data_IF_198803779784
#
_entry.id   IF_198803779784
#
_cell.length_a   1.000
_cell.length_b   1.000
_cell.length_c   1.000
_cell.angle_alpha   90.00
_cell.angle_beta   90.00
_cell.angle_gamma   90.00
#
_symmetry.space_group_name_H-M   'P 1'
#
loop_
_entity.id
_entity.type
_entity.pdbx_description
1 polymer ?
#
# COMPACT_ATOMS: atom_id res chain seq x y z
N UNK A 1 36.25 -19.06 59.49
CA UNK A 1 37.07 -19.85 58.83
C UNK A 1 36.22 -20.81 58.24
N UNK A 2 35.52 -21.13 57.40
CA UNK A 2 35.19 -22.44 55.79
C UNK A 2 35.75 -23.71 56.25
N UNK A 3 35.31 -24.53 55.80
CA UNK A 3 34.17 -24.82 55.03
C UNK A 3 32.94 -26.47 54.65
N UNK A 4 31.77 -26.53 54.60
CA UNK A 4 31.04 -27.96 54.64
C UNK A 4 31.15 -28.55 52.99
N UNK A 5 31.63 -29.68 53.71
CA UNK A 5 31.93 -30.63 52.27
C UNK A 5 30.51 -31.09 51.85
N UNK A 6 30.28 -31.78 50.42
CA UNK A 6 29.93 -32.87 50.42
C UNK A 6 29.99 -33.36 48.97
N UNK A 7 30.48 -34.34 48.36
CA UNK A 7 30.35 -35.01 47.30
C UNK A 7 30.13 -35.87 46.89
N UNK A 8 29.32 -36.68 46.04
CA UNK A 8 28.52 -37.72 45.39
C UNK A 8 28.24 -38.01 44.38
N UNK A 9 28.88 -38.53 43.39
CA UNK A 9 28.85 -39.38 42.27
C UNK A 9 28.41 -41.04 42.42
N UNK A 10 27.35 -41.64 41.70
CA UNK A 10 27.62 -41.98 40.27
C UNK A 10 26.09 -42.40 39.56
N UNK A 11 25.26 -42.39 38.65
CA UNK A 11 25.00 -43.82 37.96
C UNK A 11 23.93 -43.00 36.70
N UNK A 12 24.42 -43.34 35.60
CA UNK A 12 23.08 -43.27 34.49
C UNK A 12 23.35 -44.92 33.96
N UNK A 13 22.04 -44.89 33.65
CA UNK A 13 22.20 -45.52 31.67
C UNK A 13 21.05 -44.78 30.96
N UNK A 14 21.31 -44.31 29.98
CA UNK A 14 20.58 -44.42 28.37
C UNK A 14 19.19 -45.26 27.91
N UNK A 15 18.27 -44.57 27.23
CA UNK A 15 17.79 -45.44 26.26
C UNK A 15 17.08 -44.07 26.37
N UNK A 16 17.10 -44.03 23.99
CA UNK A 16 16.10 -43.44 23.15
C UNK A 16 14.96 -44.24 23.06
N UNK A 17 13.67 -44.29 23.19
CA UNK A 17 12.40 -44.14 21.62
C UNK A 17 11.64 -43.19 21.93
N UNK A 18 10.99 -42.94 20.34
CA UNK A 18 10.10 -42.57 19.97
C UNK A 18 8.52 -42.37 20.64
N UNK A 19 7.51 -41.52 20.62
CA UNK A 19 6.43 -41.88 21.33
C UNK A 19 5.46 -41.28 20.25
N UNK A 20 5.35 -41.99 19.50
CA UNK A 20 3.60 -41.84 18.90
C UNK A 20 2.20 -41.47 19.18
N UNK A 21 1.76 -40.66 17.99
CA UNK A 21 0.58 -40.10 18.45
C UNK A 21 -0.74 -41.03 18.63
N UNK A 22 -1.27 -41.15 18.94
CA UNK A 22 -3.28 -41.53 18.55
C UNK A 22 -4.06 -40.71 18.30
N UNK A 23 -5.00 -41.05 18.05
CA UNK A 23 -6.82 -39.93 17.52
C UNK A 23 -7.18 -40.18 18.65
N UNK A 24 -7.97 -39.10 18.93
CA UNK A 24 -9.71 -39.11 19.26
C UNK A 24 -10.36 -40.15 19.79
N UNK A 25 -10.89 -39.78 20.85
CA UNK A 25 -12.33 -39.60 21.47
C UNK A 25 -12.34 -38.77 22.75
N UNK A 26 -13.71 -37.88 23.15
CA UNK A 26 -13.30 -36.77 24.18
C UNK A 26 -14.20 -37.10 25.05
N UNK A 27 -14.37 -36.59 26.28
CA UNK A 27 -14.93 -36.31 27.15
C UNK A 27 -15.07 -34.77 27.90
N UNK A 28 -16.12 -33.96 28.12
CA UNK A 28 -16.22 -32.57 28.68
C UNK A 28 -15.72 -32.74 30.09
N UNK A 29 -15.60 -31.76 30.58
CA UNK A 29 -15.31 -31.06 31.68
C UNK A 29 -14.78 -30.15 31.73
N UNK A 30 -15.36 -28.79 32.29
CA UNK A 30 -14.70 -27.91 33.09
C UNK A 30 -13.88 -26.46 32.17
N UNK A 31 -14.59 -25.31 32.25
CA UNK A 31 -14.63 -23.84 31.92
C UNK A 31 -13.57 -23.12 31.15
N UNK A 32 -14.03 -22.18 30.83
CA UNK A 32 -13.50 -21.20 29.40
C UNK A 32 -13.67 -21.54 28.26
N UNK A 33 -14.49 -20.72 28.19
CA UNK A 33 -14.58 -20.83 26.31
C UNK A 33 -13.66 -20.02 25.87
N UNK A 34 -12.17 -20.20 25.79
CA UNK A 34 -11.49 -19.25 24.69
C UNK A 34 -12.18 -19.35 23.60
N UNK A 35 -12.95 -18.08 22.75
CA UNK A 35 -13.06 -17.92 21.50
C UNK A 35 -12.26 -17.92 21.17
N UNK A 36 -11.39 -18.82 19.88
CA UNK A 36 -10.56 -18.77 19.01
C UNK A 36 -11.12 -18.42 17.90
N UNK A 37 -11.06 -16.94 18.19
CA UNK A 37 -11.13 -15.71 16.65
C UNK A 37 -10.03 -16.28 15.92
N UNK A 38 -9.88 -17.05 14.79
CA UNK A 38 -9.63 -17.36 13.96
C UNK A 38 -9.09 -15.77 13.35
N UNK A 39 -7.70 -15.32 13.87
CA UNK A 39 -7.29 -14.40 13.27
C UNK A 39 -6.43 -14.90 11.77
N UNK A 40 -7.23 -14.91 10.57
CA UNK A 40 -6.58 -15.04 9.68
C UNK A 40 -5.27 -14.23 9.67
N UNK A 41 -4.19 -15.32 10.05
CA UNK A 41 -2.58 -15.25 9.50
C UNK A 41 -2.54 -14.03 8.40
N UNK A 42 -1.75 -13.23 8.54
CA UNK A 42 -1.13 -12.13 7.21
C UNK A 42 0.31 -12.79 6.57
N UNK A 43 0.07 -14.41 6.51
CA UNK A 43 0.54 -15.21 5.80
C UNK A 43 0.94 -14.57 4.13
N UNK A 44 1.84 -15.07 4.06
CA UNK A 44 1.90 -14.75 2.07
C UNK A 44 1.34 -16.22 2.03
N UNK A 45 0.25 -16.46 1.02
CA UNK A 45 -0.19 -17.78 0.74
C UNK A 45 0.22 -17.91 -0.83
N UNK A 46 0.80 -19.19 -0.53
CA UNK A 46 1.42 -19.28 -2.34
C UNK A 46 0.19 -19.47 -3.04
N UNK A 47 -0.10 -18.31 -3.96
CA UNK A 47 -1.04 -18.71 -4.97
C UNK A 47 -0.70 -19.93 -5.74
N UNK A 48 -2.19 -20.83 -6.19
CA UNK A 48 -1.88 -22.18 -7.07
C UNK A 48 -1.54 -21.47 -8.53
N UNK A 49 -0.20 -22.06 -8.66
CA UNK A 49 0.58 -21.24 -9.90
C UNK A 49 -0.26 -21.50 -11.18
N UNK A 50 -1.35 -22.48 -11.33
CA UNK A 50 -1.62 -22.64 -12.54
C UNK A 50 -2.64 -21.92 -13.48
N UNK A 51 -3.21 -20.91 -12.51
CA UNK A 51 -4.13 -19.40 -12.47
C UNK A 51 -3.59 -18.00 -13.07
N UNK A 52 -1.84 -18.22 -12.44
CA UNK A 52 -1.33 -16.62 -12.77
C UNK A 52 -0.84 -17.05 -13.82
N UNK A 53 -0.53 -17.96 -15.02
CA UNK A 53 0.00 -18.26 -15.32
C UNK A 53 -0.12 -17.74 -16.85
N UNK A 54 -1.91 -17.27 -16.90
CA UNK A 54 -2.48 -16.45 -18.11
C UNK A 54 -2.65 -15.07 -18.12
N UNK A 55 -1.84 -14.07 -17.24
CA UNK A 55 -1.71 -13.32 -16.81
C UNK A 55 -0.49 -12.47 -18.43
N UNK A 56 -1.04 -11.61 -19.33
CA UNK A 56 -0.13 -11.56 -20.76
C UNK A 56 0.59 -10.03 -20.17
N UNK A 57 0.48 -10.00 -18.73
CA UNK A 57 1.29 -8.47 -18.66
C UNK A 57 2.72 -8.64 -18.61
N UNK A 58 3.36 -8.71 -19.39
CA UNK A 58 4.99 -8.98 -18.74
C UNK A 58 5.79 -7.53 -19.14
N UNK A 59 5.93 -7.13 -17.91
CA UNK A 59 6.85 -5.81 -17.30
C UNK A 59 7.28 -5.57 -18.72
N UNK A 60 7.31 -4.84 -19.63
CA UNK A 60 8.15 -3.61 -20.86
C UNK A 60 8.35 -2.48 -20.63
N UNK A 61 10.00 -2.22 -20.60
CA UNK A 61 10.74 -1.68 -19.99
C UNK A 61 10.22 -0.36 -20.75
N UNK A 62 9.98 1.05 -20.22
CA UNK A 62 9.83 2.29 -20.51
C UNK A 62 11.05 2.78 -21.28
N UNK A 63 10.94 4.10 -22.60
CA UNK A 63 11.82 4.36 -23.41
C UNK A 63 12.87 4.64 -21.91
N UNK A 64 14.21 4.81 -22.44
CA UNK A 64 15.13 4.52 -22.11
C UNK A 64 15.42 5.85 -20.92
N UNK A 65 15.27 6.67 -21.99
CA UNK A 65 15.15 8.27 -21.23
C UNK A 65 14.24 8.42 -20.13
N UNK A 66 13.01 7.84 -19.88
CA UNK A 66 12.27 8.10 -19.02
C UNK A 66 12.62 7.03 -17.55
N UNK A 67 12.81 6.12 -18.47
CA UNK A 67 13.13 5.24 -17.15
C UNK A 67 14.48 5.26 -16.25
N UNK A 68 15.28 5.91 -17.52
CA UNK A 68 16.68 6.93 -16.53
C UNK A 68 16.11 7.76 -15.45
N UNK A 69 15.27 8.59 -15.83
CA UNK A 69 14.69 9.50 -14.87
C UNK A 69 13.82 9.48 -13.45
N UNK A 70 13.29 8.18 -13.90
CA UNK A 70 12.21 7.67 -12.82
C UNK A 70 13.60 6.61 -12.33
N UNK A 71 14.49 6.00 -12.55
CA UNK A 71 15.01 5.45 -11.41
C UNK A 71 15.82 6.24 -10.80
N UNK A 72 16.78 7.27 -11.11
CA UNK A 72 17.14 8.37 -10.37
C UNK A 72 16.05 8.74 -9.38
N UNK A 73 14.80 9.23 -9.34
CA UNK A 73 13.78 9.45 -8.44
C UNK A 73 13.97 8.32 -7.01
N UNK A 74 13.61 7.01 -7.65
CA UNK A 74 13.94 5.90 -6.72
C UNK A 74 14.96 5.67 -6.01
N UNK A 75 16.26 5.90 -6.79
CA UNK A 75 17.59 6.15 -6.02
C UNK A 75 17.42 6.06 -5.10
N UNK A 76 18.07 5.17 -3.75
CA UNK A 76 17.68 5.83 -2.81
C UNK A 76 18.55 7.11 -1.94
N UNK A 77 18.27 7.86 -1.41
CA UNK A 77 18.56 9.11 -1.25
C UNK A 77 19.23 9.22 -0.01
N UNK A 78 20.22 10.41 0.28
CA UNK A 78 20.79 10.31 1.69
C UNK A 78 19.30 10.54 2.69
N UNK A 79 19.56 10.13 3.62
CA UNK A 79 18.55 9.80 4.65
C UNK A 79 17.86 11.32 4.99
N UNK A 80 18.77 12.62 5.16
CA UNK A 80 18.90 14.11 5.05
C UNK A 80 17.62 14.71 3.82
N UNK A 81 17.97 14.19 2.82
CA UNK A 81 17.13 14.48 1.88
C UNK A 81 15.61 14.33 2.27
N UNK A 82 15.11 12.85 2.28
CA UNK A 82 13.66 12.29 2.73
C UNK A 82 13.26 12.79 3.85
N UNK A 83 14.03 13.13 4.92
CA UNK A 83 13.44 13.82 5.97
C UNK A 83 13.41 15.23 5.66
N UNK A 84 13.80 16.19 5.08
CA UNK A 84 13.52 17.03 4.57
C UNK A 84 12.01 17.33 3.90
N UNK A 85 12.14 16.50 2.77
CA UNK A 85 10.96 16.61 2.13
C UNK A 85 9.88 15.99 3.16
N UNK A 86 9.68 15.20 3.80
CA UNK A 86 8.57 15.04 4.70
C UNK A 86 7.97 15.92 5.60
N UNK A 87 9.11 16.60 6.16
CA UNK A 87 9.31 17.60 6.84
C UNK A 87 8.46 19.08 6.08
N UNK A 88 8.53 19.02 4.70
CA UNK A 88 8.31 19.92 3.58
C UNK A 88 6.58 20.03 3.53
N UNK A 89 5.65 18.19 3.25
CA UNK A 89 4.86 18.10 3.42
C UNK A 89 4.03 18.90 4.80
N UNK A 90 4.85 18.65 6.16
CA UNK A 90 3.94 18.53 7.01
C UNK A 90 4.01 19.90 7.54
N UNK A 91 4.84 20.74 6.76
CA UNK A 91 4.67 22.26 6.78
C UNK A 91 3.94 22.77 5.21
N UNK A 92 3.60 22.21 4.53
CA UNK A 92 2.33 22.85 3.86
C UNK A 92 1.27 21.90 4.27
N UNK A 93 0.95 21.25 5.10
CA UNK A 93 -0.02 20.76 6.12
C UNK A 93 -0.32 21.63 6.63
N UNK A 94 0.31 22.19 7.58
CA UNK A 94 0.37 23.27 8.53
C UNK A 94 -0.31 24.60 7.98
N UNK A 95 0.56 24.75 7.11
CA UNK A 95 0.45 26.23 6.51
C UNK A 95 -1.13 26.23 5.89
N UNK A 96 -1.54 25.09 5.22
CA UNK A 96 -3.24 24.87 4.64
C UNK A 96 -4.18 25.05 6.13
N UNK A 97 -3.61 24.13 7.15
CA UNK A 97 -4.71 24.97 7.99
C UNK A 97 -4.47 26.00 8.97
N UNK A 98 -3.57 26.48 8.87
CA UNK A 98 -3.67 27.57 9.07
C UNK A 98 -4.52 28.87 8.09
N UNK A 99 -4.52 28.82 7.09
CA UNK A 99 -4.54 29.54 5.69
C UNK A 99 -6.43 29.25 5.77
N UNK A 100 -6.46 27.96 6.14
CA UNK A 100 -8.53 27.55 6.51
C UNK A 100 -8.53 28.25 7.56
N UNK A 101 -8.37 28.19 8.67
CA UNK A 101 -8.65 28.97 10.07
C UNK A 101 -8.64 30.34 9.79
N UNK A 102 -7.91 30.73 9.00
CA UNK A 102 -7.71 32.30 8.92
C UNK A 102 -9.18 33.02 7.23
N UNK A 103 -9.23 32.01 7.30
CA UNK A 103 -10.80 31.97 5.89
C UNK A 103 -9.71 32.23 4.85
N UNK A 104 -8.28 32.24 4.74
CA UNK A 104 -7.88 32.51 3.61
C UNK A 104 -7.72 31.46 2.40
N UNK A 105 -8.38 30.39 2.40
CA UNK A 105 -8.45 28.92 1.89
C UNK A 105 -9.50 28.33 1.24
N UNK A 106 -10.32 28.09 0.94
CA UNK A 106 -11.76 27.11 0.56
C UNK A 106 -12.01 26.38 1.44
N UNK A 107 -12.53 25.57 2.29
CA UNK A 107 -13.11 24.94 3.25
C UNK A 107 -13.44 23.73 2.70
N UNK A 108 -12.77 22.55 2.46
CA UNK A 108 -13.21 21.61 1.61
C UNK A 108 -14.53 21.13 2.28
N UNK A 109 -15.55 20.93 1.26
CA UNK A 109 -16.61 20.56 0.73
C UNK A 109 -16.92 19.37 1.49
N UNK A 110 -17.65 18.82 2.43
CA UNK A 110 -17.66 18.09 2.62
C UNK A 110 -18.62 16.58 1.56
N UNK A 111 -18.48 15.42 1.67
CA UNK A 111 -19.02 14.66 0.77
C UNK A 111 -19.82 13.51 1.97
N UNK A 112 -21.16 13.16 1.60
CA UNK A 112 -21.30 12.28 2.79
C UNK A 112 -22.20 10.93 2.47
N UNK A 113 -22.30 11.46 0.78
CA UNK A 113 -22.95 10.19 -0.44
C UNK A 113 -21.48 9.78 -1.05
N UNK A 114 -21.56 8.44 -1.21
CA UNK A 114 -20.54 7.60 -2.00
C UNK A 114 -21.29 7.57 -3.62
N UNK A 115 -22.08 8.29 -3.46
CA UNK A 115 -22.54 8.30 -5.27
C UNK A 115 -22.62 9.43 -5.50
N UNK A 116 -22.26 10.62 -4.67
CA UNK A 116 -21.57 11.81 -5.34
C UNK A 116 -20.62 11.94 -6.60
N UNK A 117 -21.04 12.64 -7.67
CA UNK A 117 -20.56 12.50 -8.91
C UNK A 117 -19.24 12.61 -9.17
N UNK A 118 -18.63 13.10 -8.31
CA UNK A 118 -17.00 13.36 -8.06
C UNK A 118 -16.68 12.18 -8.19
N UNK A 119 -17.25 10.92 -7.52
CA UNK A 119 -16.84 9.76 -7.06
C UNK A 119 -17.63 9.11 -8.65
N UNK A 120 -17.24 9.25 -9.53
CA UNK A 120 -18.31 8.53 -10.38
C UNK A 120 -16.84 7.13 -10.71
N UNK A 121 -17.32 5.89 -10.98
CA UNK A 121 -16.36 4.86 -11.13
C UNK A 121 -16.97 4.45 -12.55
N UNK A 122 -15.73 4.92 -13.53
CA UNK A 122 -15.37 4.60 -15.12
C UNK A 122 -16.04 3.00 -14.81
N UNK A 123 -16.75 2.82 -16.13
CA UNK A 123 -17.36 1.93 -16.06
C UNK A 123 -16.54 1.28 -17.51
N UNK A 124 -15.55 1.86 -18.29
CA UNK A 124 -14.97 1.30 -19.28
C UNK A 124 -14.74 0.17 -19.41
N UNK A 125 -13.95 -0.32 -20.37
CA UNK A 125 -13.23 -1.91 -20.36
C UNK A 125 -12.27 -1.82 -19.45
N UNK A 126 -11.18 -1.10 -19.58
CA UNK A 126 -9.94 -0.74 -19.01
C UNK A 126 -10.42 -0.73 -17.34
N UNK A 127 -11.21 0.28 -16.88
CA UNK A 127 -11.54 0.01 -15.31
C UNK A 127 -12.06 -0.89 -14.92
N UNK A 128 -12.91 -1.64 -15.80
CA UNK A 128 -13.26 -2.90 -14.84
C UNK A 128 -12.79 -4.17 -15.07
N UNK A 129 -11.92 -4.17 -15.81
CA UNK A 129 -10.27 -5.10 -16.30
C UNK A 129 -9.32 -5.08 -15.18
N UNK A 130 -9.19 -3.71 -14.62
CA UNK A 130 -8.37 -3.33 -13.68
C UNK A 130 -8.89 -3.50 -12.36
N UNK A 131 -10.11 -3.53 -12.45
CA UNK A 131 -10.56 -4.03 -10.83
C UNK A 131 -10.61 -5.30 -10.42
N UNK A 132 -10.93 -5.88 -11.59
CA UNK A 132 -10.92 -7.25 -11.81
C UNK A 132 -9.25 -8.15 -11.36
N UNK A 133 -8.25 -7.51 -12.27
CA UNK A 133 -6.86 -8.14 -11.73
C UNK A 133 -6.69 -7.53 -10.47
N UNK A 134 -6.94 -6.73 -9.82
CA UNK A 134 -6.72 -6.25 -8.56
C UNK A 134 -7.19 -6.80 -7.39
N UNK A 135 -8.24 -7.29 -7.86
CA UNK A 135 -9.03 -8.64 -6.86
C UNK A 135 -8.78 -9.77 -7.19
N UNK A 136 -8.59 -9.86 -8.36
CA UNK A 136 -7.39 -11.45 -8.60
C UNK A 136 -6.45 -11.57 -8.02
N UNK A 137 -5.62 -10.86 -8.44
CA UNK A 137 -4.13 -10.65 -7.70
C UNK A 137 -4.00 -10.37 -5.70
N UNK A 138 -4.75 -9.79 -5.23
CA UNK A 138 -4.79 -9.87 -3.84
C UNK A 138 -5.36 -11.36 -3.65
N UNK A 139 -6.58 -11.98 -4.26
CA UNK A 139 -7.10 -12.91 -3.17
C UNK A 139 -7.82 -12.55 -2.54
N UNK A 140 -8.94 -13.90 -1.97
CA UNK A 140 -9.53 -13.87 -0.95
C UNK A 140 -9.14 -13.34 0.48
N UNK A 141 -7.84 -13.39 0.82
CA UNK A 141 -6.98 -13.12 1.98
C UNK A 141 -6.31 -11.82 2.17
N UNK A 142 -6.30 -10.95 1.24
CA UNK A 142 -5.87 -9.38 1.13
C UNK A 142 -6.88 -8.44 0.53
N UNK A 143 -8.91 -8.82 0.67
CA UNK A 143 -9.27 -7.56 0.76
C UNK A 143 -8.87 -6.12 0.71
N UNK A 144 -7.77 -6.43 1.81
CA UNK A 144 -7.66 -4.91 2.84
C UNK A 144 -6.57 -4.22 1.87
N UNK A 145 -6.23 -4.54 0.81
CA UNK A 145 -5.35 -4.37 -0.74
C UNK A 145 -5.99 -3.74 -1.42
N UNK A 146 -7.19 -4.09 -2.21
CA UNK A 146 -8.38 -3.93 -2.79
C UNK A 146 -9.04 -2.55 -2.12
N UNK A 147 -9.60 -2.50 -0.85
CA UNK A 147 -9.98 -2.08 -0.35
C UNK A 147 -8.93 -0.35 -0.09
N UNK A 148 -7.82 -0.67 -0.09
CA UNK A 148 -6.88 0.80 0.16
C UNK A 148 -6.84 0.84 -1.19
N UNK A 149 -6.43 0.54 -2.78
CA UNK A 149 -6.64 0.69 -3.93
C UNK A 149 -7.77 1.65 -4.02
N UNK A 150 -8.99 1.29 -3.87
CA UNK A 150 -10.49 1.96 -3.80
C UNK A 150 -10.45 3.59 -2.85
N UNK A 151 -9.63 3.15 -1.87
CA UNK A 151 -9.35 4.51 -0.78
C UNK A 151 -8.94 5.74 -1.53
N UNK A 152 -7.31 5.34 -2.09
CA UNK A 152 -6.46 6.01 -2.78
C UNK A 152 -7.06 6.49 -3.88
N UNK A 153 -8.14 5.77 -4.89
CA UNK A 153 -8.60 6.68 -5.92
C UNK A 153 -9.93 7.64 -5.59
N UNK A 154 -10.67 7.40 -4.34
CA UNK A 154 -11.29 7.99 -3.31
C UNK A 154 -10.71 8.91 -2.67
N UNK A 155 -9.94 9.27 -2.24
CA UNK A 155 -9.01 9.96 -1.83
C UNK A 155 -8.42 11.24 -2.63
N UNK A 156 -7.61 10.53 -4.07
CA UNK A 156 -7.37 11.40 -4.70
C UNK A 156 -8.00 12.85 -5.23
N UNK A 157 -9.13 11.80 -5.76
CA UNK A 157 -10.22 12.47 -6.46
C UNK A 157 -10.68 13.70 -5.54
N UNK A 158 -11.02 13.47 -4.46
CA UNK A 158 -11.62 14.61 -3.30
C UNK A 158 -10.75 15.43 -3.31
N UNK A 159 -9.03 15.44 -3.02
CA UNK A 159 -8.05 16.22 -3.09
C UNK A 159 -7.94 16.85 -4.53
N UNK A 160 -8.06 16.27 -5.68
CA UNK A 160 -8.59 16.60 -7.26
C UNK A 160 -9.55 18.19 -7.68
N UNK A 161 -10.74 17.71 -6.62
CA UNK A 161 -11.49 18.52 -6.57
C UNK A 161 -11.79 19.98 -5.29
N UNK A 162 -10.95 19.67 -4.64
CA UNK A 162 -10.59 20.51 -3.51
C UNK A 162 -9.36 22.00 -3.66
N UNK A 163 -8.12 21.12 -4.68
CA UNK A 163 -7.05 21.46 -5.34
C UNK A 163 -7.86 22.47 -6.83
N UNK A 164 -8.68 21.98 -7.04
CA UNK A 164 -9.11 22.55 -9.09
C UNK A 164 -7.94 21.43 -9.52
N UNK A 165 -7.67 20.48 -9.64
CA UNK A 165 -6.81 19.69 -10.36
C UNK A 165 -7.55 18.88 -11.47
N UNK A 166 -7.14 19.23 -12.65
CA UNK A 166 -7.68 19.16 -13.55
C UNK A 166 -7.53 17.14 -14.11
N UNK A 167 -7.72 16.04 -14.25
CA UNK A 167 -7.38 14.95 -14.50
C UNK A 167 -8.21 13.87 -15.41
N UNK A 168 -7.68 13.06 -15.60
CA UNK A 168 -8.94 12.19 -16.13
C UNK A 168 -9.28 11.34 -15.19
N UNK A 169 -10.52 10.96 -15.06
CA UNK A 169 -10.99 10.06 -14.65
C UNK A 169 -10.43 8.77 -14.33
N UNK A 170 -10.73 7.79 -15.55
CA UNK A 170 -10.31 6.73 -15.86
C UNK A 170 -8.77 6.10 -15.79
N UNK A 171 -8.09 7.32 -15.95
CA UNK A 171 -6.43 7.39 -15.40
C UNK A 171 -6.26 7.18 -14.17
N UNK A 172 -7.19 8.06 -13.61
CA UNK A 172 -7.17 8.09 -11.79
C UNK A 172 -7.56 6.58 -11.52
N UNK A 173 -8.57 6.47 -11.60
CA UNK A 173 -9.13 4.84 -11.25
C UNK A 173 -8.29 4.14 -11.51
N UNK A 174 -7.48 3.43 -12.82
CA UNK A 174 -6.76 2.39 -13.49
C UNK A 174 -5.63 2.58 -12.39
N UNK A 175 -4.98 3.56 -12.34
CA UNK A 175 -3.63 4.16 -12.00
C UNK A 175 -3.87 3.97 -10.35
N UNK A 176 -4.90 4.28 -9.45
CA UNK A 176 -5.15 3.56 -8.24
C UNK A 176 -5.22 2.57 -8.24
N UNK A 177 -5.70 1.68 -9.00
CA UNK A 177 -6.48 0.21 -8.83
C UNK A 177 -4.94 -0.75 -8.68
N UNK A 178 -3.88 -0.51 -9.77
CA UNK A 178 -2.76 -0.94 -10.14
C UNK A 178 -1.41 -0.53 -9.24
N UNK A 179 -1.60 0.63 -8.80
CA UNK A 179 -0.51 0.84 -8.04
C UNK A 179 0.39 0.24 -7.21
N UNK A 180 -0.20 -0.71 -6.47
CA UNK A 180 0.70 -1.69 -5.34
C UNK A 180 0.39 -3.10 -6.16
N UNK A 181 0.57 -3.59 -7.32
CA UNK A 181 -0.25 -4.53 -8.02
C UNK A 181 1.63 -5.41 -7.26
N UNK A 182 2.50 -5.26 -7.83
CA UNK A 182 4.00 -6.00 -7.27
C UNK A 182 4.11 -6.04 -6.02
N UNK A 183 2.79 -5.88 -4.73
CA UNK A 183 2.73 -6.71 -3.60
C UNK A 183 2.44 -8.21 -3.92
N UNK A 184 1.80 -8.17 -5.18
CA UNK A 184 1.34 -9.54 -5.41
C UNK A 184 1.89 -10.98 -6.27
N UNK A 185 1.64 -11.84 -6.83
CA UNK A 185 2.45 -12.61 -7.26
C UNK A 185 1.39 -12.35 -8.21
N UNK A 186 1.54 -12.19 -9.64
CA UNK A 186 3.34 -12.31 -10.37
C UNK A 186 4.09 -11.28 -10.39
N UNK A 187 3.67 -10.04 -10.31
CA UNK A 187 4.62 -8.75 -9.92
C UNK A 187 5.58 -8.98 -9.35
N UNK A 188 5.60 -9.10 -8.30
CA UNK A 188 6.90 -8.94 -7.39
C UNK A 188 8.48 -9.79 -7.87
N UNK A 189 9.57 -9.32 -8.35
CA UNK A 189 10.18 -10.10 -8.76
C UNK A 189 11.32 -9.26 -7.96
N UNK A 190 12.87 -9.79 -7.27
CA UNK A 190 13.54 -9.35 -6.55
C UNK A 190 14.24 -8.09 -7.11
N UNK A 191 15.05 -7.89 -8.66
CA UNK A 191 15.72 -7.33 -9.54
C UNK A 191 15.28 -5.82 -9.49
N UNK A 192 14.25 -5.33 -8.73
CA UNK A 192 13.42 -4.08 -8.48
C UNK A 192 12.57 -3.64 -7.81
N UNK A 193 12.38 -2.33 -7.08
CA UNK A 193 11.80 -1.26 -6.87
C UNK A 193 9.80 -1.61 -6.72
N UNK A 194 9.30 -2.01 -6.30
CA UNK A 194 7.57 -2.59 -6.69
C UNK A 194 6.94 -1.69 -7.28
N UNK A 195 7.68 -0.33 -7.29
CA UNK A 195 7.01 1.25 -7.57
C UNK A 195 7.09 0.52 -9.11
N UNK A 196 8.10 0.42 -9.25
CA UNK A 196 8.68 0.45 -10.59
C UNK A 196 8.05 -0.90 -11.78
N UNK A 197 7.93 -1.89 -11.21
CA UNK A 197 7.47 -2.95 -11.05
C UNK A 197 5.74 -3.21 -11.42
N UNK A 198 5.31 -2.38 -10.54
CA UNK A 198 3.90 -2.10 -10.07
C UNK A 198 3.47 -1.35 -11.92
N UNK A 199 4.56 -0.24 -12.14
CA UNK A 199 4.30 0.99 -13.20
C UNK A 199 4.39 0.00 -14.49
N UNK A 200 5.72 -0.55 -14.67
CA UNK A 200 5.65 -1.54 -16.17
C UNK A 200 4.45 -2.64 -16.02
N UNK A 201 4.04 -3.30 -15.26
CA UNK A 201 2.61 -3.93 -15.60
C UNK A 201 1.53 -3.50 -15.43
N UNK A 202 1.70 -1.91 -15.01
CA UNK A 202 0.33 -1.30 -15.30
C UNK A 202 0.20 -0.61 -16.45
N UNK A 203 1.19 -0.22 -16.73
CA UNK A 203 1.34 0.27 -18.45
C UNK A 203 1.10 -1.04 -19.77
N UNK A 204 1.36 -2.03 -19.09
CA UNK A 204 1.44 -3.39 -20.12
C UNK A 204 -0.02 -3.24 -20.03
N UNK A 205 -0.46 -3.77 -19.04
CA UNK A 205 -2.18 -3.68 -19.36
C UNK A 205 -2.72 -2.96 -19.79
N UNK A 206 -2.61 -1.48 -19.59
CA UNK A 206 -3.04 -0.40 -20.36
C UNK A 206 -3.46 -0.57 -21.65
N UNK A 207 -2.22 -0.69 -22.44
CA UNK A 207 -1.56 -0.82 -23.59
C UNK A 207 -2.73 -2.05 -24.06
N UNK A 208 -2.94 -3.13 -23.20
CA UNK A 208 -3.67 -4.33 -24.31
C UNK A 208 -5.06 -4.36 -23.90
N UNK A 209 -5.57 -2.96 -23.09
CA UNK A 209 -6.76 -2.67 -23.14
C UNK A 209 -7.50 -1.34 -23.31
N UNK A 210 -6.27 -1.15 -24.75
CA UNK A 210 -6.32 -0.53 -25.72
C UNK A 210 -6.76 1.18 -25.26
N UNK A 211 -5.99 1.53 -24.11
CA UNK A 211 -5.68 2.86 -24.02
C UNK A 211 -4.78 3.17 -24.35
N UNK A 212 -4.80 4.79 -24.61
CA UNK A 212 -3.80 5.03 -25.37
C UNK A 212 -2.50 5.22 -25.06
N UNK A 213 -0.89 5.68 -25.67
CA UNK A 213 0.02 5.63 -25.21
C UNK A 213 0.24 6.36 -24.72
N UNK A 214 -0.38 7.68 -24.14
CA UNK A 214 -0.37 9.03 -23.87
C UNK A 214 -0.87 8.69 -22.03
N UNK A 215 -2.32 8.06 -22.33
CA UNK A 215 -2.52 7.89 -20.52
C UNK A 215 -1.94 6.28 -20.43
N UNK A 216 -1.61 5.41 -20.82
CA UNK A 216 -0.64 4.31 -20.05
C UNK A 216 0.88 4.92 -19.69
N UNK A 217 1.46 6.29 -20.14
CA UNK A 217 2.29 6.09 -19.67
C UNK A 217 2.14 7.58 -18.48
N UNK A 218 1.30 8.12 -18.37
CA UNK A 218 0.78 8.96 -17.53
C UNK A 218 0.38 7.87 -15.83
N UNK A 219 -0.30 7.03 -16.39
CA UNK A 219 -0.64 6.09 -15.18
C UNK A 219 0.54 5.10 -14.76
N UNK A 220 1.82 4.74 -15.30
CA UNK A 220 3.34 4.45 -15.34
C UNK A 220 3.81 5.53 -14.33
N UNK A 221 4.01 6.94 -15.25
CA UNK A 221 4.01 7.88 -13.91
C UNK A 221 3.60 8.06 -12.35
N UNK A 222 2.70 8.10 -12.58
CA UNK A 222 1.57 8.14 -10.72
C UNK A 222 2.15 6.97 -10.10
N UNK A 223 2.15 5.72 -10.83
CA UNK A 223 2.57 4.65 -10.28
C UNK A 223 3.74 4.44 -10.11
N UNK A 224 5.15 4.94 -10.46
CA UNK A 224 6.30 4.72 -10.39
C UNK A 224 6.74 6.07 -9.18
N UNK A 225 6.04 6.89 -9.00
CA UNK A 225 6.45 8.37 -8.15
C UNK A 225 5.21 8.38 -7.02
N UNK A 226 4.31 6.89 -6.76
CA UNK A 226 3.64 7.23 -5.87
C UNK A 226 4.05 7.58 -4.48
N UNK A 227 5.15 6.95 -4.14
CA UNK A 227 5.96 6.47 -3.12
C UNK A 227 6.64 7.79 -2.98
N UNK A 228 6.91 8.35 -3.58
CA UNK A 228 8.45 9.68 -3.92
C UNK A 228 7.47 11.34 -3.86
N UNK A 229 6.84 11.32 -2.29
CA UNK A 229 5.78 12.34 -2.68
C UNK A 229 6.65 13.67 -2.61
N UNK A 230 8.02 13.98 -2.34
CA UNK A 230 9.32 15.19 -3.07
C UNK A 230 8.93 15.42 -4.01
N UNK A 231 8.80 14.61 -4.92
CA UNK A 231 8.95 14.99 -6.62
C UNK A 231 7.49 15.19 -7.09
N UNK A 232 6.61 15.14 -6.57
CA UNK A 232 5.46 15.73 -6.77
C UNK A 232 4.83 17.40 -7.02
N UNK A 233 5.80 18.27 -5.86
CA UNK A 233 5.75 19.33 -5.87
C UNK A 233 6.32 20.10 -7.11
N UNK A 234 7.51 19.38 -7.61
CA UNK A 234 8.19 20.05 -8.90
C UNK A 234 7.24 20.23 -9.77
N UNK A 235 7.58 21.64 -10.67
CA UNK A 235 6.87 21.82 -12.03
C UNK A 235 6.90 21.15 -13.25
N UNK A 236 7.66 20.62 -13.16
CA UNK A 236 8.08 19.82 -14.52
C UNK A 236 7.29 18.40 -14.62
N UNK A 237 6.29 18.55 -13.75
CA UNK A 237 5.72 16.65 -13.65
C UNK A 237 4.07 17.70 -12.99
N UNK A 238 3.47 16.69 -14.70
CA UNK A 238 1.45 17.81 -14.62
C UNK A 238 1.04 17.47 -13.23
N UNK A 239 0.16 17.99 -12.85
CA UNK A 239 -0.38 17.76 -11.37
C UNK A 239 -1.19 16.80 -11.32
N UNK A 240 -1.73 16.35 -12.02
CA UNK A 240 -2.47 14.98 -11.57
C UNK A 240 -1.42 13.78 -11.68
N UNK A 241 -0.24 13.84 -11.76
CA UNK A 241 0.92 13.02 -11.52
C UNK A 241 0.88 11.96 -10.05
N UNK A 242 0.52 13.40 -9.46
CA UNK A 242 0.56 13.20 -7.75
C UNK A 242 -0.56 12.66 -6.92
N UNK A 243 -1.90 12.63 -7.52
CA UNK A 243 -3.27 11.77 -7.60
C UNK A 243 -3.02 10.47 -6.48
N UNK A 244 -2.48 9.65 -6.93
CA UNK A 244 -2.30 8.53 -6.65
C UNK A 244 -1.41 8.81 -5.64
N UNK A 245 -0.77 9.39 -4.98
CA UNK A 245 0.45 9.55 -3.86
C UNK A 245 -0.61 10.47 -2.74
N UNK A 246 -1.24 11.19 -3.69
CA UNK A 246 -1.76 11.99 -2.40
C UNK A 246 -2.83 11.03 -1.26
N UNK A 247 -3.92 10.22 -2.33
CA UNK A 247 -4.84 9.27 -1.77
C UNK A 247 -4.08 8.19 -1.36
N UNK A 248 -2.90 7.45 -1.57
CA UNK A 248 -2.44 6.30 -0.80
C UNK A 248 -1.47 6.71 0.40
N UNK A 249 -0.97 8.44 0.46
CA UNK A 249 -0.15 8.88 0.98
C UNK A 249 -1.11 9.61 2.36
N UNK A 250 -2.36 9.66 2.03
CA UNK A 250 -3.33 9.95 2.55
C UNK A 250 -4.02 8.43 4.01
N UNK A 251 -4.37 7.43 2.86
CA UNK A 251 -4.75 6.24 3.46
C UNK A 251 -3.82 5.45 4.80
N UNK A 252 -2.69 5.40 4.33
CA UNK A 252 -1.48 4.88 4.48
C UNK A 252 -1.01 5.58 6.00
N UNK A 253 -0.77 6.64 5.76
CA UNK A 253 0.35 7.67 7.22
C UNK A 253 -0.41 8.75 7.18
N UNK A 254 -1.78 9.23 6.65
CA UNK A 254 -2.70 10.71 7.40
C UNK A 254 -2.10 11.60 6.62
N UNK A 255 -1.61 11.48 5.68
CA UNK A 255 -1.05 12.77 4.36
C UNK A 255 -1.64 13.15 3.71
N UNK A 256 -1.71 14.76 3.99
CA UNK A 256 -2.63 15.86 2.53
C UNK A 256 -4.42 15.68 3.39
N UNK A 257 -4.38 15.12 4.89
CA UNK A 257 -5.98 15.00 5.53
C UNK A 257 -6.66 16.17 5.70
N UNK A 258 -5.90 17.23 5.79
CA UNK A 258 -6.30 18.08 5.65
C UNK A 258 -7.24 19.07 4.13
N UNK A 259 -6.57 19.03 3.45
CA UNK A 259 -7.13 18.66 1.88
C UNK A 259 -8.85 18.57 2.26
N UNK A 260 -9.30 17.57 2.66
CA UNK A 260 -10.26 17.07 2.74
C UNK A 260 -11.12 16.75 3.97
N UNK A 261 -12.86 17.17 4.00
CA UNK A 261 -13.56 17.30 5.07
C UNK A 261 -13.44 15.74 5.90
N UNK A 262 -13.65 16.11 7.17
CA UNK A 262 -13.56 14.72 8.04
C UNK A 262 -14.60 13.94 7.88
N UNK A 263 -15.75 14.41 7.25
CA UNK A 263 -17.09 13.84 6.87
C UNK A 263 -16.68 12.51 5.59
N UNK A 264 -16.28 13.32 4.33
CA UNK A 264 -15.23 12.77 3.17
C UNK A 264 -14.42 11.27 3.75
N UNK A 265 -13.79 11.56 4.71
CA UNK A 265 -13.10 10.58 5.12
C UNK A 265 -13.64 9.33 5.56
N UNK A 266 -14.65 10.04 6.60
CA UNK A 266 -15.56 9.07 7.48
C UNK A 266 -16.24 8.43 6.05
N UNK A 267 -16.94 8.96 4.85
CA UNK A 267 -17.52 7.99 4.62
C UNK A 267 -16.83 7.08 3.22
N UNK A 268 -15.45 7.28 2.89
CA UNK A 268 -14.61 6.30 2.50
C UNK A 268 -14.19 5.63 3.01
N UNK A 269 -13.64 4.96 4.02
CA UNK A 269 -13.62 4.58 5.03
C UNK A 269 -14.75 3.89 5.47
N UNK A 270 -15.94 3.64 5.73
CA UNK A 270 -17.25 3.22 6.16
C UNK A 270 -17.39 2.34 4.96
N UNK A 271 -17.24 3.31 3.15
CA UNK A 271 -17.47 1.95 2.36
C UNK A 271 -16.16 1.21 1.89
N UNK A 272 -14.95 1.90 2.21
CA UNK A 272 -14.11 0.41 1.96
C UNK A 272 -13.73 -0.35 3.46
N UNK A 273 -13.90 -0.73 4.08
CA UNK A 273 -13.46 -0.56 5.16
C UNK A 273 -11.35 -1.38 5.07
N UNK A 274 -11.30 -0.62 6.38
CA UNK A 274 -9.75 -0.91 6.21
C UNK A 274 -9.17 -2.68 6.70
N UNK A 275 -9.86 -3.28 7.19
CA UNK A 275 -9.60 -4.63 7.71
C UNK A 275 -8.59 -5.42 7.73
N UNK A 276 -7.83 -4.88 9.13
CA UNK A 276 -6.38 -4.86 9.67
C UNK A 276 -5.58 -4.28 8.55
N UNK A 277 -5.57 -3.42 7.91
CA UNK A 277 -5.05 -2.75 7.17
C UNK A 277 -3.48 -2.15 7.45
N UNK A 278 -3.22 -1.40 8.75
CA UNK A 278 -2.04 -1.33 9.01
C UNK A 278 -1.24 -2.38 9.70
N UNK A 279 -1.61 -3.13 10.47
CA UNK A 279 -1.27 -4.39 10.32
C UNK A 279 -0.32 -5.55 8.81
N UNK A 280 -1.57 -5.54 8.31
CA UNK A 280 -0.85 -6.45 7.21
C UNK A 280 -0.16 -5.70 6.51
N UNK A 281 0.04 -4.24 6.40
CA UNK A 281 0.70 -3.48 5.54
C UNK A 281 2.03 -3.43 5.76
N UNK A 282 1.78 -3.01 7.10
CA UNK A 282 3.24 -3.26 7.98
C UNK A 282 4.12 -4.34 7.59
N UNK A 283 3.25 -5.58 8.14
CA UNK A 283 3.98 -6.90 7.88
C UNK A 283 4.70 -7.20 6.40
N UNK A 284 3.81 -6.94 5.48
CA UNK A 284 4.27 -6.64 4.09
C UNK A 284 5.26 -5.89 3.68
N UNK A 285 5.13 -5.10 4.00
CA UNK A 285 6.71 -4.17 3.68
C UNK A 285 7.96 -4.32 4.52
N UNK A 286 7.45 -4.49 5.73
CA UNK A 286 8.61 -4.99 6.79
C UNK A 286 9.06 -6.85 6.23
N UNK A 287 8.71 -7.45 5.50
CA UNK A 287 9.15 -8.66 4.55
C UNK A 287 9.61 -8.23 3.40
N UNK A 288 9.24 -7.05 2.45
CA UNK A 288 9.90 -6.25 1.39
C UNK A 288 11.46 -5.60 1.62
N UNK A 289 11.20 -4.95 2.81
CA UNK A 289 12.55 -4.36 3.31
C UNK A 289 13.54 -5.66 3.49
N UNK A 290 13.55 -6.95 4.49
CA UNK A 290 13.93 -7.70 5.04
C UNK A 290 15.11 -8.52 3.63
N UNK A 291 13.83 -8.48 2.34
CA UNK A 291 14.57 -9.29 1.20
C UNK A 291 15.30 -8.36 0.19
N UNK A 292 14.58 -7.39 0.07
CA UNK A 292 15.27 -5.99 -1.02
C UNK A 292 15.86 -4.72 0.00
N UNK A 293 17.00 -4.75 0.63
CA UNK A 293 17.68 -4.18 1.74
C UNK A 293 17.63 -2.36 0.78
N UNK A 294 17.87 -2.30 -0.09
CA UNK A 294 18.30 -1.19 -1.34
C UNK A 294 17.58 -0.53 -1.77
N UNK A 295 16.00 -1.36 -1.56
CA UNK A 295 14.92 -0.41 -2.05
C UNK A 295 14.79 0.85 -1.65
N UNK A 296 13.75 1.73 -2.64
CA UNK A 296 13.76 2.99 -1.81
C UNK A 296 12.67 3.00 -0.99
N UNK A 297 11.81 1.52 -1.18
CA UNK A 297 10.82 1.15 0.19
C UNK A 297 11.80 0.75 1.61
N UNK A 298 12.90 0.38 1.42
CA UNK A 298 13.35 -0.49 2.78
C UNK A 298 13.97 0.68 3.11
N UNK A 299 14.47 1.93 2.22
CA UNK A 299 15.23 2.88 3.01
C UNK A 299 13.49 3.62 4.04
N UNK A 300 12.55 3.87 3.16
CA UNK A 300 11.32 4.66 3.83
C UNK A 300 10.79 3.73 5.19
N UNK A 301 11.29 2.03 5.78
CA UNK A 301 11.13 1.43 6.17
C UNK A 301 12.00 1.87 7.36
N UNK A 302 13.08 2.15 7.04
CA UNK A 302 14.26 2.60 8.17
C UNK A 302 14.25 3.59 8.51
N UNK A 303 13.79 5.19 8.01
CA UNK A 303 13.52 5.88 8.42
C UNK A 303 12.21 5.95 9.39
N UNK A 304 11.30 4.89 9.55
CA UNK A 304 10.12 4.88 10.26
C UNK A 304 9.02 5.15 9.77
N UNK A 305 8.60 4.56 8.83
CA UNK A 305 7.97 4.69 7.75
C UNK A 305 6.34 3.78 8.45
N UNK A 306 6.70 2.67 9.01
CA UNK A 306 6.11 1.75 9.44
C UNK A 306 5.53 2.19 10.82
N UNK A 307 6.08 3.10 11.93
CA UNK A 307 5.85 3.85 12.63
C UNK A 307 4.62 5.01 12.31
N UNK A 308 5.26 6.04 11.24
CA UNK A 308 3.77 6.56 10.49
C UNK A 308 2.64 5.72 10.12
N UNK A 309 2.50 4.41 9.33
CA UNK A 309 1.30 3.86 9.54
C UNK A 309 0.50 3.51 10.51
N UNK A 310 1.19 3.52 11.57
CA UNK A 310 0.76 2.93 12.75
C UNK A 310 0.22 4.12 13.47
N UNK A 311 0.52 5.16 13.54
CA UNK A 311 0.13 6.36 14.08
C UNK A 311 -0.69 7.21 13.23
N UNK A 312 -0.90 6.54 11.69
CA UNK A 312 -2.05 7.17 10.60
C UNK A 312 -3.02 7.50 11.40
N UNK A 313 -4.33 8.32 11.17
CA UNK A 313 -5.52 8.82 11.82
C UNK A 313 -6.65 8.18 11.42
N UNK A 314 -6.49 6.85 10.67
CA UNK A 314 -7.44 6.08 10.33
C UNK A 314 -7.50 4.92 11.40
N UNK A 315 -9.20 4.09 11.81
CA UNK A 315 -8.67 3.42 12.52
C UNK A 315 -9.06 2.03 11.93
N UNK A 316 -9.45 0.80 12.06
CA UNK A 316 -9.46 -0.46 11.03
C UNK A 316 -10.66 -1.12 10.93
#
# INVERSE_FOLDING_TARGET
MSLIRASISLAVPATAASIFFPDSVGYVAGGTAVVFLFAKTCSRPLANHAELDKIPYSCSSPPKEQQLTLTTCLIPRPKLRIILDLGGIKLEQLATSIAMALGLRRIPRPISDIDDPIWTIPTTEAAQAALALCQKTAGPHRQWIVNHCLRTFRFGAAVAEQLGTVYDEEVLFVASLLHDLAWTEPFDRDDLDFELLGAQAARDFCIHHGMSEHKSNVIHEMIALHTSPHILGLPEYAPEIRLVSQGAGMDVAGLFCEEISSETKLTVVKEHPRLNFKKCCCALMADHARRKPDTHMAVSCQMGFLTAIRMGPFDE
#
